data_IF_467765035830
#
_entry.id   IF_467765035830
#
_cell.length_a   1.000
_cell.length_b   1.000
_cell.length_c   1.000
_cell.angle_alpha   90.00
_cell.angle_beta   90.00
_cell.angle_gamma   90.00
#
_symmetry.space_group_name_H-M   'P 1'
#
loop_
_entity.id
_entity.type
_entity.pdbx_description
1 polymer ?
#
# COMPACT_ATOMS: atom_id res chain seq x y z
N UNK A 1 -6.65 12.56 -22.07
CA UNK A 1 -5.91 12.20 -20.64
C UNK A 1 -7.66 10.85 -20.17
N UNK A 2 -8.68 10.89 -20.38
CA UNK A 2 -9.75 9.80 -19.42
C UNK A 2 -9.41 8.15 -20.66
N UNK A 3 -9.29 8.42 -22.05
CA UNK A 3 -8.50 7.71 -23.10
C UNK A 3 -7.39 6.95 -22.52
N UNK A 4 -6.29 7.65 -22.43
CA UNK A 4 -5.09 6.43 -21.72
C UNK A 4 -5.36 5.92 -20.78
N UNK A 5 -5.39 6.66 -19.01
CA UNK A 5 -6.03 6.18 -17.95
C UNK A 5 -6.85 4.93 -17.89
N UNK A 6 -8.21 5.27 -18.60
CA UNK A 6 -8.73 3.35 -19.30
C UNK A 6 -8.56 2.34 -20.04
N UNK A 7 -7.68 2.81 -20.54
CA UNK A 7 -6.34 1.60 -21.31
C UNK A 7 -5.14 1.27 -20.60
N UNK A 8 -4.29 1.85 -19.57
CA UNK A 8 -3.57 1.94 -18.58
C UNK A 8 -4.62 0.97 -17.46
N UNK A 9 -5.31 0.98 -17.12
CA UNK A 9 -6.35 0.58 -16.10
C UNK A 9 -6.71 -0.57 -16.64
N UNK A 10 -7.27 -1.15 -18.05
CA UNK A 10 -7.12 -2.53 -18.65
C UNK A 10 -5.89 -3.20 -18.67
N UNK A 11 -4.83 -2.60 -19.17
CA UNK A 11 -3.34 -3.28 -19.21
C UNK A 11 -3.14 -3.79 -17.94
N UNK A 12 -3.66 -3.16 -17.03
CA UNK A 12 -2.95 -3.90 -15.45
C UNK A 12 -3.92 -5.13 -15.00
N UNK A 13 -4.79 -5.70 -15.50
CA UNK A 13 -6.24 -6.20 -15.03
C UNK A 13 -5.71 -6.94 -14.26
N UNK A 14 -4.22 -8.29 -15.01
CA UNK A 14 -3.56 -9.45 -15.05
C UNK A 14 -2.51 -9.65 -14.35
N UNK A 15 -2.16 -8.06 -14.35
CA UNK A 15 -1.39 -7.87 -12.60
C UNK A 15 -1.99 -7.85 -11.45
N UNK A 16 -2.92 -6.67 -11.32
CA UNK A 16 -3.59 -6.80 -10.14
C UNK A 16 -4.33 -7.86 -9.87
N UNK A 17 -4.52 -8.99 -10.69
CA UNK A 17 -5.16 -10.26 -10.22
C UNK A 17 -4.45 -11.00 -9.43
N UNK A 18 -3.42 -11.30 -9.74
CA UNK A 18 -1.74 -11.76 -8.96
C UNK A 18 -1.77 -11.03 -7.62
N UNK A 19 -2.07 -9.31 -7.20
CA UNK A 19 -1.55 -9.08 -6.20
C UNK A 19 -2.83 -8.90 -5.30
N UNK A 20 -4.11 -9.23 -5.78
CA UNK A 20 -5.20 -10.02 -5.08
C UNK A 20 -5.16 -11.21 -4.37
N UNK A 21 -4.10 -12.36 -5.25
CA UNK A 21 -4.10 -13.75 -4.77
C UNK A 21 -3.13 -13.31 -3.61
N UNK A 22 -2.36 -12.75 -3.84
CA UNK A 22 -0.85 -12.54 -2.65
C UNK A 22 -1.66 -12.10 -1.64
N UNK A 23 -2.15 -10.68 -1.71
CA UNK A 23 -2.86 -10.32 -0.26
C UNK A 23 -3.58 -10.98 0.61
N UNK A 24 -4.45 -12.13 -0.31
CA UNK A 24 -4.81 -13.36 0.13
C UNK A 24 -4.32 -14.18 1.20
N UNK A 25 -3.33 -14.42 0.55
CA UNK A 25 -2.52 -15.94 0.78
C UNK A 25 -1.66 -14.88 2.02
N UNK A 26 -0.98 -13.94 1.98
CA UNK A 26 -0.41 -13.20 2.92
C UNK A 26 -1.12 -13.00 4.37
N UNK A 27 -2.58 -12.58 4.32
CA UNK A 27 -3.39 -11.95 5.30
C UNK A 27 -4.00 -13.76 5.81
N UNK A 28 -4.23 -14.28 4.86
CA UNK A 28 -4.77 -15.37 5.60
C UNK A 28 -3.78 -16.05 6.02
N UNK A 29 -2.48 -16.27 5.89
CA UNK A 29 -1.14 -17.04 6.52
C UNK A 29 -0.81 -16.25 7.80
N UNK A 30 -0.98 -14.60 7.44
CA UNK A 30 -0.66 -14.11 9.10
C UNK A 30 -2.06 -13.82 9.87
N UNK A 31 -3.36 -13.60 9.58
CA UNK A 31 -4.20 -14.31 10.51
C UNK A 31 -3.82 -15.63 11.58
N UNK A 32 -3.84 -16.62 10.95
CA UNK A 32 -3.57 -18.06 11.14
C UNK A 32 -2.62 -18.04 12.06
N UNK A 33 -1.11 -17.58 11.99
CA UNK A 33 -0.17 -17.39 12.58
C UNK A 33 -0.35 -16.64 13.68
N UNK A 34 -1.02 -15.85 13.70
CA UNK A 34 -1.33 -14.55 14.74
C UNK A 34 -2.08 -15.00 16.07
N UNK A 35 -3.66 -16.08 15.30
CA UNK A 35 -3.98 -16.59 16.24
C UNK A 35 -3.87 -17.38 16.99
N UNK A 36 -2.49 -18.35 16.64
CA UNK A 36 -2.15 -19.48 17.22
C UNK A 36 -1.10 -19.05 18.11
N UNK A 37 -0.52 -18.32 17.65
CA UNK A 37 0.97 -17.69 18.67
C UNK A 37 -0.07 -16.89 20.04
N UNK A 38 -0.91 -16.08 19.70
CA UNK A 38 -1.74 -15.58 20.62
C UNK A 38 -2.18 -16.70 21.34
N UNK A 39 -2.06 -17.94 21.19
CA UNK A 39 -2.62 -18.98 22.70
C UNK A 39 -1.83 -19.19 23.31
N UNK A 40 -0.47 -18.78 22.64
CA UNK A 40 1.00 -19.28 23.57
C UNK A 40 1.26 -18.28 24.62
N UNK A 41 0.72 -16.67 24.07
CA UNK A 41 0.86 -15.64 25.25
C UNK A 41 0.28 -15.88 26.66
N UNK A 42 1.41 -16.16 27.69
CA UNK A 42 0.73 -16.61 29.15
C UNK A 42 0.93 -15.22 29.81
N UNK A 43 -0.54 -14.50 29.98
CA UNK A 43 -0.37 -13.26 30.88
C UNK A 43 0.78 -12.47 31.06
N UNK A 44 0.93 -12.04 30.24
CA UNK A 44 1.19 -10.31 30.01
C UNK A 44 0.60 -9.42 29.92
N UNK A 45 0.93 -8.15 30.51
CA UNK A 45 0.16 -6.95 30.99
C UNK A 45 -0.46 -6.20 29.09
N UNK A 46 -0.06 -6.74 27.98
CA UNK A 46 -0.18 -6.60 26.59
C UNK A 46 -1.25 -7.24 25.53
N UNK A 47 -2.28 -7.84 25.95
CA UNK A 47 -3.08 -8.68 25.35
C UNK A 47 -3.39 -7.86 23.91
N UNK A 48 -2.30 -7.92 23.25
CA UNK A 48 -2.66 -7.95 22.10
C UNK A 48 -2.44 -8.60 21.30
N UNK A 49 -2.27 -10.10 21.12
CA UNK A 49 -2.75 -11.18 20.55
C UNK A 49 -3.61 -12.36 21.15
N UNK A 50 -4.30 -11.82 22.21
CA UNK A 50 -5.63 -12.44 22.62
C UNK A 50 -6.53 -11.39 22.21
N UNK A 51 -6.44 -10.54 21.99
CA UNK A 51 -7.60 -9.47 21.12
C UNK A 51 -7.74 -9.48 19.32
N UNK A 52 -9.04 -10.14 19.46
CA UNK A 52 -9.27 -9.92 17.65
C UNK A 52 -9.02 -8.56 16.93
N UNK A 53 -8.89 -7.27 17.65
CA UNK A 53 -8.47 -6.11 16.92
C UNK A 53 -6.78 -6.09 16.67
N UNK A 54 -6.08 -6.58 17.81
CA UNK A 54 -5.02 -6.81 18.11
C UNK A 54 -4.36 -7.80 16.93
N UNK A 55 -4.85 -8.56 16.73
CA UNK A 55 -4.36 -10.08 15.61
C UNK A 55 -5.20 -9.59 14.07
N UNK A 56 -5.78 -8.80 13.82
CA UNK A 56 -5.78 -8.18 12.81
C UNK A 56 -4.93 -6.98 12.79
N UNK A 57 -4.69 -6.23 13.18
CA UNK A 57 -4.01 -4.98 13.41
C UNK A 57 -2.24 -5.48 12.58
N UNK A 58 -2.21 -6.38 13.69
CA UNK A 58 -0.77 -6.98 13.29
C UNK A 58 -1.08 -7.83 11.35
N UNK A 59 -1.90 -8.32 12.11
CA UNK A 59 -1.94 -9.22 10.55
C UNK A 59 -1.92 -8.38 9.27
N UNK A 60 -2.91 -6.79 8.98
CA UNK A 60 -2.61 -6.33 8.13
C UNK A 60 -1.06 -5.22 7.81
N UNK A 61 -0.51 -5.27 9.18
CA UNK A 61 0.88 -4.25 9.30
C UNK A 61 1.75 -5.56 8.46
N UNK A 62 1.82 -6.79 8.48
CA UNK A 62 2.19 -7.64 8.21
C UNK A 62 2.42 -7.96 6.64
N UNK A 63 0.49 -7.70 6.02
CA UNK A 63 0.15 -7.92 4.73
C UNK A 63 0.79 -6.80 4.02
N UNK A 64 0.97 -5.22 4.77
CA UNK A 64 1.03 -4.24 4.35
C UNK A 64 2.67 -4.35 3.54
N UNK A 65 3.41 -4.89 4.91
CA UNK A 65 4.52 -5.10 4.18
C UNK A 65 4.98 -5.93 2.90
N UNK A 66 4.79 -6.64 3.06
CA UNK A 66 4.96 -7.93 1.85
C UNK A 66 4.50 -7.35 0.60
N UNK A 67 3.04 -6.52 0.53
CA UNK A 67 2.41 -6.45 -0.57
C UNK A 67 3.06 -5.13 -1.10
N UNK A 68 3.45 -4.15 0.13
CA UNK A 68 4.02 -2.64 -0.50
C UNK A 68 5.53 -3.09 -1.41
N UNK A 69 6.11 -4.23 -0.67
CA UNK A 69 7.69 -4.43 -1.52
C UNK A 69 6.87 -5.16 -2.69
N UNK A 70 6.13 -5.72 -3.47
CA UNK A 70 5.43 -6.24 -4.27
C UNK A 70 4.90 -5.31 -5.45
N UNK A 71 4.86 -4.34 -4.97
CA UNK A 71 3.77 -2.93 -5.30
C UNK A 71 4.86 -2.09 -6.17
N UNK A 72 6.31 -2.37 -4.88
CA UNK A 72 7.22 -1.23 -5.56
C UNK A 72 7.92 -2.21 -6.93
N UNK A 73 8.17 -3.41 -6.89
CA UNK A 73 8.54 -4.35 -7.69
C UNK A 73 7.60 -3.95 -9.38
N UNK A 74 6.75 -3.96 -9.09
CA UNK A 74 5.38 -3.62 -9.99
C UNK A 74 5.82 -2.26 -11.16
N UNK A 75 5.66 -1.42 -9.96
CA UNK A 75 5.63 0.04 -10.56
C UNK A 75 7.24 0.29 -10.65
N UNK A 76 7.91 -0.18 -10.87
CA UNK A 76 9.39 -0.12 -11.17
C UNK A 76 9.93 -0.63 -12.71
N UNK A 77 8.57 -2.22 -12.67
CA UNK A 77 9.08 -2.40 -14.16
C UNK A 77 7.91 -1.65 -15.42
N UNK A 78 6.61 -1.17 -14.45
CA UNK A 78 5.67 -0.54 -15.67
C UNK A 78 5.96 0.96 -15.65
N UNK A 79 6.47 1.40 -14.41
CA UNK A 79 6.65 2.78 -14.71
C UNK A 79 8.22 3.62 -14.59
N UNK A 80 9.04 3.29 -13.46
CA UNK A 80 9.86 3.87 -13.08
C UNK A 80 11.41 3.36 -14.27
N UNK A 81 11.52 1.92 -14.72
CA UNK A 81 12.70 1.57 -15.58
C UNK A 81 12.40 2.61 -17.07
N UNK A 82 11.42 2.76 -17.48
CA UNK A 82 10.85 3.48 -18.46
C UNK A 82 11.65 5.64 -17.88
N UNK A 83 11.75 5.75 -17.36
CA UNK A 83 11.87 7.39 -16.73
C UNK A 83 13.41 7.47 -16.63
N UNK A 84 14.20 6.31 -16.72
CA UNK A 84 15.56 6.41 -16.14
C UNK A 84 16.63 6.22 -17.54
N UNK A 85 17.29 6.37 -17.42
CA UNK A 85 18.93 6.08 -17.96
C UNK A 85 18.34 6.07 -19.95
N UNK A 86 18.63 5.35 -20.49
CA UNK A 86 18.37 5.05 -22.16
C UNK A 86 17.61 4.98 -22.15
N UNK A 87 16.69 4.41 -21.90
CA UNK A 87 15.03 4.35 -21.74
C UNK A 87 14.06 5.65 -22.16
N UNK A 88 14.64 6.72 -20.91
CA UNK A 88 14.04 7.69 -20.84
C UNK A 88 13.66 8.54 -22.67
N UNK A 89 15.02 8.39 -23.76
CA UNK A 89 14.78 8.84 -24.77
C UNK A 89 13.28 8.38 -25.52
N UNK A 90 12.95 6.95 -25.06
CA UNK A 90 12.03 6.33 -25.63
C UNK A 90 10.98 6.78 -25.69
N UNK A 91 10.53 7.85 -24.18
CA UNK A 91 9.85 8.12 -23.60
C UNK A 91 9.02 9.65 -24.32
N UNK A 92 9.88 10.28 -25.22
CA UNK A 92 9.81 11.62 -25.96
C UNK A 92 8.98 11.13 -26.97
N UNK A 93 9.07 9.87 -27.53
CA UNK A 93 8.16 9.20 -28.64
C UNK A 93 6.61 8.72 -28.42
N UNK A 94 6.67 9.43 -26.85
CA UNK A 94 4.59 9.54 -26.74
C UNK A 94 3.98 10.08 -27.16
N UNK A 95 2.82 9.33 -27.97
CA UNK A 95 2.18 10.59 -28.91
C UNK A 95 1.37 12.09 -27.98
N UNK A 96 1.09 11.86 -26.43
CA UNK A 96 0.61 12.20 -25.73
C UNK A 96 1.55 13.10 -24.90
N UNK A 97 2.90 13.33 -25.35
CA UNK A 97 3.62 13.48 -24.23
C UNK A 97 4.36 12.89 -22.90
N UNK A 98 5.06 13.28 -22.86
CA UNK A 98 6.03 12.04 -21.48
C UNK A 98 5.46 12.34 -20.32
N UNK A 99 5.15 13.80 -19.70
CA UNK A 99 4.68 14.05 -18.23
C UNK A 99 2.65 13.85 -18.46
N UNK A 100 2.19 13.57 -19.50
CA UNK A 100 0.78 13.39 -19.22
C UNK A 100 0.54 11.59 -18.97
N UNK A 101 1.44 11.33 -20.32
CA UNK A 101 1.94 9.61 -20.13
C UNK A 101 2.26 9.16 -18.66
N UNK A 102 3.04 10.47 -18.03
CA UNK A 102 3.24 9.27 -16.38
C UNK A 102 2.27 9.46 -15.67
N UNK A 103 1.48 10.79 -15.65
CA UNK A 103 0.37 11.03 -15.05
C UNK A 103 -0.80 9.92 -15.14
N UNK A 104 -0.89 9.39 -16.15
CA UNK A 104 -1.80 8.33 -16.17
C UNK A 104 -1.73 6.99 -15.88
N UNK A 105 -0.22 6.82 -16.04
CA UNK A 105 0.35 5.59 -15.54
C UNK A 105 -0.10 5.70 -13.72
N UNK A 106 0.63 6.82 -13.47
CA UNK A 106 0.89 6.83 -11.81
C UNK A 106 -0.48 6.59 -11.11
N UNK A 107 -1.28 7.10 -11.58
CA UNK A 107 -2.92 7.67 -11.50
C UNK A 107 -3.72 5.93 -10.93
N UNK A 108 -3.49 5.75 -12.49
CA UNK A 108 -3.83 4.28 -12.87
C UNK A 108 -3.46 2.88 -11.86
N UNK A 109 -2.53 3.05 -11.60
CA UNK A 109 -1.33 2.24 -10.53
C UNK A 109 -2.24 2.80 -8.84
N UNK A 110 -1.99 3.80 -8.50
CA UNK A 110 -2.16 4.07 -7.26
C UNK A 110 -4.17 3.76 -7.35
N UNK A 111 -4.99 3.91 -8.11
CA UNK A 111 -6.55 3.72 -8.61
C UNK A 111 -6.30 2.33 -7.63
N UNK A 112 -6.18 1.67 -8.97
CA UNK A 112 -5.78 -0.09 -8.64
C UNK A 112 -5.34 -0.52 -7.75
N UNK A 113 -4.07 0.02 -7.07
CA UNK A 113 -3.64 -0.28 -5.57
C UNK A 113 -4.37 -0.13 -4.76
N UNK A 114 -5.25 0.81 -4.45
CA UNK A 114 -6.47 1.08 -3.62
C UNK A 114 -6.99 0.51 -3.70
N UNK A 115 -7.87 0.02 -4.11
CA UNK A 115 -9.38 -0.58 -5.01
C UNK A 115 -8.79 -2.05 -4.47
N UNK A 116 -7.86 -3.03 -4.90
CA UNK A 116 -7.61 -4.45 -4.62
C UNK A 116 -7.41 -3.97 -3.41
N UNK A 117 -6.18 -3.50 -2.74
CA UNK A 117 -5.64 -3.32 -0.91
C UNK A 117 -7.25 -3.15 -0.28
N UNK A 118 -7.62 -2.54 -0.38
CA UNK A 118 -9.01 -2.10 0.40
C UNK A 118 -9.99 -3.18 0.21
N UNK A 119 -10.14 -3.40 -1.00
CA UNK A 119 -11.84 -4.93 -0.91
C UNK A 119 -10.89 -6.25 -0.47
N UNK A 120 -9.44 -6.76 -1.30
CA UNK A 120 -9.23 -7.61 -0.36
C UNK A 120 -9.37 -8.06 1.16
N UNK A 121 -8.51 -6.89 1.51
CA UNK A 121 -8.31 -7.07 3.38
C UNK A 121 -9.57 -6.84 3.97
N UNK A 122 -10.44 -5.75 3.94
CA UNK A 122 -11.72 -6.22 3.78
C UNK A 122 -12.66 -7.31 3.95
N UNK A 123 -12.45 -7.80 3.30
CA UNK A 123 -13.09 -8.95 2.93
C UNK A 123 -12.64 -9.91 3.72
N UNK A 124 -11.31 -10.15 3.34
CA UNK A 124 -10.81 -11.05 4.19
C UNK A 124 -10.67 -10.91 6.18
N UNK A 125 -10.88 -9.85 6.31
CA UNK A 125 -10.62 -9.65 8.11
C UNK A 125 -12.74 -9.57 8.28
N UNK A 126 -13.54 -9.42 7.49
CA UNK A 126 -14.74 -9.34 7.82
C UNK A 126 -15.03 -11.08 8.01
N UNK A 127 -14.45 -11.66 6.77
CA UNK A 127 -14.47 -13.25 7.17
C UNK A 127 -14.33 -13.83 8.35
N UNK A 128 -12.91 -13.51 8.70
CA UNK A 128 -12.40 -14.05 10.12
C UNK A 128 -13.15 -12.93 11.26
N UNK A 129 -13.54 -12.13 10.86
CA UNK A 129 -14.39 -11.27 12.15
C UNK A 129 -16.08 -12.30 12.79
N UNK A 130 -16.66 -12.65 11.43
CA UNK A 130 -17.37 -13.41 11.35
C UNK A 130 -17.38 -15.42 11.60
N UNK A 131 -16.43 -15.78 11.16
CA UNK A 131 -16.06 -17.12 11.61
C UNK A 131 -15.52 -17.06 13.16
N UNK A 132 -15.08 -15.74 13.59
CA UNK A 132 -14.45 -15.76 14.62
C UNK A 132 -16.13 -15.79 15.84
N UNK A 133 -16.85 -15.14 15.83
CA UNK A 133 -18.21 -14.81 16.57
C UNK A 133 -19.09 -16.10 16.26
N UNK A 134 -18.81 -16.93 15.32
CA UNK A 134 -19.41 -18.22 14.93
C UNK A 134 -19.10 -19.40 15.88
N UNK A 135 -17.64 -19.34 16.26
CA UNK A 135 -17.08 -20.29 16.69
C UNK A 135 -16.41 -19.97 18.54
N UNK A 136 -16.76 -18.78 18.21
CA UNK A 136 -16.63 -17.90 20.15
C UNK A 136 -15.07 -18.03 20.21
N UNK A 137 -14.17 -18.12 18.98
CA UNK A 137 -12.32 -18.46 19.22
C UNK A 137 -11.81 -17.36 20.11
N UNK A 138 -12.32 -16.21 19.46
CA UNK A 138 -11.66 -15.03 19.71
C UNK A 138 -12.74 -13.88 20.02
N UNK A 139 -12.54 -13.00 21.17
CA UNK A 139 -13.28 -12.10 21.34
C UNK A 139 -12.62 -10.73 21.13
N UNK A 140 -13.59 -9.83 21.05
CA UNK A 140 -13.00 -8.53 20.79
C UNK A 140 -13.84 -7.79 20.98
N UNK A 141 -13.10 -6.81 21.78
CA UNK A 141 -13.35 -5.44 23.10
C UNK A 141 -13.67 -4.69 22.47
N UNK A 142 -13.57 -3.60 20.85
CA UNK A 142 -14.01 -3.30 20.28
C UNK A 142 -14.99 -3.71 18.65
N UNK A 143 -16.09 -2.87 18.36
CA UNK A 143 -16.91 -2.90 17.23
C UNK A 143 -15.92 -2.63 16.30
N UNK A 144 -15.81 -3.98 15.58
CA UNK A 144 -15.17 -4.48 14.41
C UNK A 144 -15.58 -3.12 13.26
N UNK A 145 -16.59 -2.84 13.11
CA UNK A 145 -16.89 -2.04 11.79
C UNK A 145 -16.85 -0.52 12.14
N UNK A 146 -16.22 0.30 13.57
CA UNK A 146 -15.61 1.27 13.90
C UNK A 146 -14.31 0.86 13.64
N UNK A 147 -13.46 0.34 13.61
CA UNK A 147 -11.82 0.24 13.90
C UNK A 147 -11.36 -0.33 12.43
N UNK A 148 -12.21 -1.24 11.75
CA UNK A 148 -11.53 -2.23 10.84
C UNK A 148 -11.31 -1.01 9.42
N UNK A 149 -12.39 -0.20 9.24
CA UNK A 149 -12.15 0.56 7.73
C UNK A 149 -10.97 1.53 8.12
N UNK A 150 -10.67 1.85 9.46
CA UNK A 150 -9.80 2.58 9.51
C UNK A 150 -7.96 2.52 9.49
N UNK A 151 -8.39 1.14 10.21
CA UNK A 151 -6.71 0.62 10.09
C UNK A 151 -6.68 0.59 8.61
N UNK A 152 -7.33 -0.51 7.54
CA UNK A 152 -7.28 -0.71 6.60
C UNK A 152 -6.75 0.21 5.22
N UNK A 153 -7.57 1.63 5.47
CA UNK A 153 -7.41 2.90 5.13
C UNK A 153 -5.84 3.61 5.73
N UNK A 154 -5.16 3.66 6.78
CA UNK A 154 -3.85 3.70 7.01
C UNK A 154 -3.47 2.68 6.60
N UNK A 155 -3.14 1.72 6.24
CA UNK A 155 -1.98 0.59 5.44
C UNK A 155 -2.09 1.23 4.36
N UNK A 156 -3.12 1.38 3.50
CA UNK A 156 -3.34 1.84 2.30
C UNK A 156 -2.79 3.29 2.38
N UNK A 157 -2.80 3.75 2.94
CA UNK A 157 -2.51 5.25 3.06
C UNK A 157 -0.88 5.07 3.43
N UNK A 158 -0.32 4.82 4.10
CA UNK A 158 1.49 4.68 4.98
C UNK A 158 1.75 3.35 3.05
N UNK A 159 1.21 2.52 3.15
CA UNK A 159 2.18 1.77 1.59
C UNK A 159 2.03 2.55 0.53
N UNK A 160 1.28 3.80 -0.30
CA UNK A 160 1.19 4.17 -1.07
C UNK A 160 2.42 5.70 -0.73
N UNK A 161 2.22 5.98 0.75
CA UNK A 161 3.34 6.89 0.50
C UNK A 161 4.80 6.13 0.88
N UNK A 162 4.98 5.02 1.11
CA UNK A 162 6.55 4.29 0.83
C UNK A 162 6.29 3.91 -0.68
N UNK A 163 5.49 3.46 -1.91
CA UNK A 163 5.75 3.55 -3.04
C UNK A 163 6.20 5.06 -3.80
N UNK A 164 5.19 6.31 -3.11
CA UNK A 164 5.77 7.23 -4.09
C UNK A 164 7.02 7.57 -3.05
N UNK A 165 7.97 7.80 -2.11
CA UNK A 165 9.02 8.16 -1.99
C UNK A 165 9.83 7.71 -2.32
N UNK A 166 9.92 6.05 -2.22
CA UNK A 166 10.97 5.02 -3.08
C UNK A 166 10.97 5.47 -4.41
N UNK A 167 9.59 5.73 -5.08
CA UNK A 167 9.40 5.97 -6.63
C UNK A 167 10.13 7.10 -7.44
N UNK A 168 9.96 8.08 -5.88
CA UNK A 168 10.89 9.61 -6.15
C UNK A 168 12.32 9.26 -5.75
N UNK A 169 12.97 8.55 -5.05
CA UNK A 169 14.22 8.53 -5.05
C UNK A 169 15.04 7.60 -6.19
N UNK A 170 13.80 6.82 -6.82
CA UNK A 170 14.13 5.62 -8.14
C UNK A 170 14.81 6.31 -9.15
N UNK A 171 13.77 7.35 -9.73
CA UNK A 171 13.95 8.31 -10.44
C UNK A 171 14.85 9.30 -10.14
N UNK A 172 14.96 9.91 -9.27
CA UNK A 172 16.23 11.22 -8.59
C UNK A 172 17.90 10.81 -8.61
N UNK A 173 17.93 9.00 -7.85
CA UNK A 173 19.17 8.47 -8.40
C UNK A 173 19.13 7.70 -9.77
N UNK A 174 18.17 7.58 -10.21
CA UNK A 174 18.14 6.75 -11.96
C UNK A 174 18.55 5.70 -11.44
N UNK A 175 18.01 4.69 -10.46
CA UNK A 175 18.17 3.13 -10.16
C UNK A 175 16.99 2.68 -9.94
N UNK A 176 16.77 1.39 -10.70
CA UNK A 176 15.79 0.57 -9.67
C UNK A 176 15.99 0.09 -8.39
N UNK A 177 17.29 -0.25 -8.83
CA UNK A 177 17.59 -0.91 -7.21
C UNK A 177 17.65 0.05 -5.86
N UNK A 178 17.90 1.40 -6.10
CA UNK A 178 17.74 2.38 -5.04
C UNK A 178 16.40 2.38 -4.94
N UNK A 179 15.32 2.51 -5.59
CA UNK A 179 13.79 2.84 -5.44
C UNK A 179 13.43 1.30 -4.11
N UNK A 180 14.03 -0.05 -4.92
CA UNK A 180 13.93 -1.21 -3.84
C UNK A 180 14.20 -0.82 -2.81
N UNK A 181 15.74 -0.68 -2.44
CA UNK A 181 16.37 -0.69 -1.22
C UNK A 181 15.51 0.66 -0.07
N UNK A 182 14.98 1.58 -0.89
CA UNK A 182 14.43 2.76 0.30
C UNK A 182 12.84 2.24 0.07
N UNK A 183 12.53 1.47 -0.42
CA UNK A 183 11.31 0.73 0.36
C UNK A 183 11.35 -0.23 1.21
N UNK A 184 12.34 -0.88 1.50
CA UNK A 184 12.52 -1.54 2.45
C UNK A 184 12.80 -1.22 3.83
N UNK A 185 13.79 -0.05 3.35
CA UNK A 185 14.04 1.18 4.70
C UNK A 185 12.87 1.63 5.32
N UNK A 186 12.32 2.05 4.46
CA UNK A 186 10.52 2.83 4.63
C UNK A 186 9.95 2.23 5.36
N UNK A 187 9.21 0.84 5.31
CA UNK A 187 9.04 -0.72 5.57
C UNK A 187 9.41 -0.58 7.13
N UNK A 188 10.54 -0.85 7.34
CA UNK A 188 11.46 -0.84 8.48
C UNK A 188 10.92 0.81 9.79
N UNK A 189 10.80 1.69 8.95
CA UNK A 189 11.06 3.21 9.64
C UNK A 189 9.44 3.32 10.09
N UNK A 190 8.63 3.01 9.35
CA UNK A 190 7.26 3.53 9.05
C UNK A 190 5.64 2.36 9.21
N UNK A 191 6.51 1.38 8.64
CA UNK A 191 5.40 0.14 8.96
C UNK A 191 4.91 -0.08 9.99
N UNK A 192 5.51 0.23 11.51
CA UNK A 192 4.94 -0.01 12.85
C UNK A 192 3.93 1.02 13.12
N UNK A 193 3.42 2.00 12.33
CA UNK A 193 2.68 3.09 12.66
C UNK A 193 1.36 2.53 12.38
N UNK A 194 0.93 1.11 11.49
CA UNK A 194 0.15 0.59 11.45
C UNK A 194 -0.35 -0.65 12.50
N UNK A 195 1.28 -1.08 13.55
CA UNK A 195 0.70 -1.76 14.28
C UNK A 195 0.39 -1.22 15.81
N UNK A 196 0.83 0.26 15.65
CA UNK A 196 0.94 0.98 16.90
C UNK A 196 -0.63 1.52 17.16
N UNK A 197 -1.56 1.94 15.67
CA UNK A 197 -2.57 1.84 15.09
C UNK A 197 -3.71 1.35 16.35
N UNK A 198 -3.45 0.13 17.12
CA UNK A 198 -3.89 -0.69 17.89
C UNK A 198 -4.36 0.25 19.50
N UNK A 199 -3.11 1.00 19.62
CA UNK A 199 -3.55 1.41 20.96
C UNK A 199 -4.08 2.66 20.94
N UNK A 200 -4.30 2.93 19.32
CA UNK A 200 -5.20 5.04 19.32
C UNK A 200 -6.77 4.52 19.47
N UNK A 201 -6.91 5.79 19.56
CA UNK A 201 -8.45 5.77 19.24
C UNK A 201 -8.82 5.04 18.13
N UNK A 202 -9.72 5.27 17.04
CA UNK A 202 -10.69 5.57 16.07
C UNK A 202 -10.34 7.11 15.43
N UNK A 203 -10.42 7.55 16.43
CA UNK A 203 -10.89 8.95 16.16
C UNK A 203 -9.22 10.08 16.10
N UNK A 204 -8.59 9.40 16.45
CA UNK A 204 -7.23 10.15 16.08
C UNK A 204 -6.56 8.92 15.03
N UNK A 205 -6.69 7.93 14.71
CA UNK A 205 -6.62 7.30 13.21
C UNK A 205 -6.83 7.87 12.07
N UNK A 206 -8.29 8.20 12.12
CA UNK A 206 -8.92 9.05 11.03
C UNK A 206 -8.17 10.26 11.04
N UNK A 207 -7.83 10.97 11.83
CA UNK A 207 -7.13 12.13 11.81
C UNK A 207 -5.84 12.02 10.83
N UNK A 208 -5.04 10.95 11.34
CA UNK A 208 -3.64 10.43 10.60
C UNK A 208 -4.17 9.93 9.00
N UNK A 209 -5.23 9.54 9.28
CA UNK A 209 -5.71 9.01 7.70
C UNK A 209 -5.98 10.31 6.46
N UNK A 210 -6.50 11.31 6.92
CA UNK A 210 -6.98 12.52 6.84
C UNK A 210 -5.07 13.12 6.41
N UNK A 211 -3.94 13.51 7.18
CA UNK A 211 -3.19 13.77 7.23
C UNK A 211 -2.11 12.78 6.23
N UNK A 212 -1.74 11.65 6.13
CA UNK A 212 -1.47 10.68 5.21
C UNK A 212 -1.94 10.89 3.67
N UNK A 213 -3.67 11.31 3.54
CA UNK A 213 -3.92 11.32 2.85
C UNK A 213 -3.43 12.98 1.59
N UNK A 214 -3.38 14.21 2.43
CA UNK A 214 -2.81 15.08 2.29
C UNK A 214 -1.20 14.81 1.77
N UNK A 215 -0.59 14.13 2.24
CA UNK A 215 1.22 14.00 2.11
C UNK A 215 1.48 13.30 0.73
N UNK A 216 -0.16 12.11 0.82
CA UNK A 216 -0.09 11.64 -0.33
C UNK A 216 -0.13 12.49 -2.03
N UNK A 217 -1.11 12.93 -1.74
CA UNK A 217 -1.44 13.93 -2.50
C UNK A 217 -0.12 15.19 -2.95
N UNK A 218 0.35 15.40 -2.03
CA UNK A 218 1.81 16.56 -2.43
C UNK A 218 3.13 15.38 -2.70
N UNK A 219 2.92 14.09 -2.28
CA UNK A 219 3.93 13.15 -3.14
C UNK A 219 3.52 13.34 -4.60
N UNK A 220 2.63 13.04 -4.89
CA UNK A 220 2.21 13.02 -6.63
C UNK A 220 2.36 13.52 -7.17
N UNK A 221 1.83 15.45 -6.77
CA UNK A 221 2.44 16.63 -7.36
C UNK A 221 3.83 16.81 -7.42
N UNK A 222 4.51 16.71 -6.34
CA UNK A 222 5.80 16.60 -6.52
C UNK A 222 7.01 15.97 -7.51
N UNK A 223 5.94 14.84 -7.46
CA UNK A 223 6.57 13.90 -8.77
C UNK A 223 6.30 14.23 -10.41
N UNK A 224 5.03 15.02 -10.36
CA UNK A 224 4.82 15.46 -11.40
C UNK A 224 5.42 16.73 -11.85
N UNK A 225 5.65 17.76 -11.17
CA UNK A 225 6.41 18.76 -11.20
C UNK A 225 7.95 18.03 -11.83
N UNK A 226 8.60 17.69 -11.05
CA UNK A 226 9.74 17.01 -11.37
C UNK A 226 9.79 16.29 -12.58
N UNK A 227 8.77 15.28 -13.22
CA UNK A 227 9.27 14.92 -14.66
C UNK A 227 8.64 16.35 -15.52
N UNK A 228 7.51 17.28 -15.18
CA UNK A 228 7.74 18.45 -16.09
C UNK A 228 8.75 19.50 -16.34
N UNK A 229 9.58 19.60 -15.39
CA UNK A 229 10.74 20.16 -15.27
C UNK A 229 12.32 19.91 -15.89
N UNK A 230 12.07 17.93 -15.54
CA UNK A 230 12.89 17.64 -16.43
C UNK A 230 12.88 17.45 -18.38
N UNK A 231 11.16 17.67 -18.69
CA UNK A 231 10.88 17.94 -20.14
C UNK A 231 11.58 18.96 -20.64
N UNK A 232 11.53 20.52 -19.85
CA UNK A 232 11.45 22.03 -20.08
C UNK A 232 13.17 21.85 -20.40
N UNK A 233 14.01 21.17 -19.71
CA UNK A 233 15.48 21.29 -19.57
C UNK A 233 16.36 20.96 -21.30
N UNK A 234 15.71 19.81 -21.79
CA UNK A 234 15.74 19.09 -22.80
C UNK A 234 15.53 20.15 -24.41
N UNK A 235 14.35 21.16 -23.90
CA UNK A 235 13.76 21.83 -25.46
C UNK A 235 15.04 22.87 -25.57
#
# INVERSE_FOLDING_TARGET
MQSSFKYEVRKMKKVFNKLFLWILIVQIFSLIFFTIVGKFEVNDSDDILQNGKGIITLSITVTLTVVTIYAVMLINRVLIIRYIGNFRERTYAYPTGRDQMFRAKIYAFIYKYMIVFVISTLLINTAFYLFCIITSFINFTTPVYVFLPNIVLLSVFVSIAIILISGICGIYYQSTNICLITSIILIVLIGNLVANAYNLDALFVLIINVGLCVINFSLIKFLEHHIRVDDLLHK
#
